data_IF_031439272064
#
_entry.id   IF_031439272064
#
_cell.length_a   1.000
_cell.length_b   1.000
_cell.length_c   1.000
_cell.angle_alpha   90.00
_cell.angle_beta   90.00
_cell.angle_gamma   90.00
#
_symmetry.space_group_name_H-M   'P 1'
#
loop_
_entity.id
_entity.type
_entity.pdbx_description
1 polymer ?
#
# COMPACT_ATOMS: atom_id res chain seq x y z
N UNK A 1 68.25 10.48 -7.54
CA UNK A 1 68.20 10.05 -6.65
C UNK A 1 67.62 9.58 -5.89
N UNK A 2 68.07 7.85 -6.67
CA UNK A 2 67.91 6.86 -6.10
C UNK A 2 66.67 6.27 -5.52
N UNK A 3 66.28 5.15 -5.60
CA UNK A 3 66.60 4.26 -5.97
C UNK A 3 65.52 2.51 -6.79
N UNK A 4 66.09 2.20 -7.95
CA UNK A 4 65.16 0.93 -8.60
C UNK A 4 66.56 -0.47 -7.75
N UNK A 5 65.36 -1.52 -7.67
CA UNK A 5 65.72 -2.73 -7.39
C UNK A 5 64.52 -3.60 -7.87
N UNK A 6 64.53 -4.36 -8.68
CA UNK A 6 64.91 -5.31 -9.56
C UNK A 6 64.62 -6.97 -8.38
N UNK A 7 64.02 -7.87 -8.73
CA UNK A 7 64.27 -8.79 -9.86
C UNK A 7 63.65 -10.24 -10.11
N UNK A 8 62.72 -10.67 -10.82
CA UNK A 8 62.38 -11.99 -11.06
C UNK A 8 61.94 -13.32 -10.50
N UNK A 9 61.58 -14.12 -11.01
CA UNK A 9 61.14 -14.78 -12.23
C UNK A 9 60.34 -16.11 -12.46
N UNK A 10 60.32 -16.68 -13.07
CA UNK A 10 59.71 -18.19 -13.37
C UNK A 10 58.35 -18.92 -13.37
N UNK A 11 57.54 -19.36 -13.98
CA UNK A 11 57.50 -20.48 -15.33
C UNK A 11 56.98 -21.94 -14.66
N UNK A 12 56.52 -22.68 -15.93
CA UNK A 12 55.84 -23.73 -16.34
C UNK A 12 55.25 -24.29 -14.83
N UNK A 13 53.65 -25.01 -15.57
CA UNK A 13 54.20 -26.14 -16.48
C UNK A 13 52.56 -26.78 -17.04
N UNK A 14 51.96 -27.30 -18.11
CA UNK A 14 50.63 -27.85 -18.34
C UNK A 14 50.86 -29.27 -17.87
N UNK A 15 49.42 -29.45 -17.63
CA UNK A 15 49.41 -30.52 -17.69
C UNK A 15 48.03 -31.56 -17.63
N UNK A 16 47.14 -31.63 -18.21
CA UNK A 16 45.94 -32.60 -18.31
C UNK A 16 45.94 -34.37 -18.94
N UNK A 17 44.87 -35.04 -18.13
CA UNK A 17 43.73 -35.15 -18.01
C UNK A 17 43.75 -35.80 -16.64
N UNK A 18 42.88 -36.31 -15.71
CA UNK A 18 41.88 -37.42 -15.41
C UNK A 18 40.61 -37.51 -14.53
N UNK A 19 39.83 -37.88 -15.24
CA UNK A 19 38.53 -38.35 -14.93
C UNK A 19 38.01 -38.89 -13.81
N UNK A 20 37.31 -37.96 -12.96
CA UNK A 20 36.51 -38.49 -11.81
C UNK A 20 35.24 -37.68 -11.48
N UNK A 21 34.03 -38.03 -11.51
CA UNK A 21 33.24 -37.49 -10.41
C UNK A 21 31.76 -36.16 -10.27
N UNK A 22 31.22 -36.39 -11.33
CA UNK A 22 29.99 -35.29 -11.12
C UNK A 22 29.46 -35.56 -10.10
N UNK A 23 28.77 -34.82 -9.39
CA UNK A 23 27.43 -34.83 -8.12
C UNK A 23 28.07 -33.02 -7.52
N UNK A 24 28.69 -32.08 -7.44
CA UNK A 24 28.85 -30.94 -6.62
C UNK A 24 28.71 -29.69 -6.85
N UNK A 25 28.24 -29.67 -8.30
CA UNK A 25 27.64 -28.15 -8.94
C UNK A 25 26.48 -27.68 -8.79
N UNK A 26 25.81 -28.05 -8.71
CA UNK A 26 24.44 -27.65 -8.72
C UNK A 26 23.96 -26.67 -7.54
N UNK A 27 24.47 -26.84 -6.69
CA UNK A 27 24.44 -26.00 -5.38
C UNK A 27 25.15 -24.24 -5.28
N UNK A 28 25.76 -23.93 -5.92
CA UNK A 28 26.28 -22.68 -5.75
C UNK A 28 25.65 -21.46 -6.47
N UNK A 29 24.66 -21.90 -7.17
CA UNK A 29 24.04 -20.27 -8.16
C UNK A 29 23.44 -19.34 -7.72
N UNK A 30 22.62 -19.93 -5.61
CA UNK A 30 21.81 -19.06 -5.40
C UNK A 30 21.69 -17.90 -4.63
N UNK A 31 22.95 -18.15 -4.47
CA UNK A 31 23.77 -17.01 -3.49
C UNK A 31 24.52 -16.25 -3.86
N UNK A 32 23.79 -14.83 -4.59
CA UNK A 32 24.70 -13.10 -5.04
C UNK A 32 23.63 -12.69 -5.47
N UNK A 33 22.79 -11.53 -5.09
CA UNK A 33 22.00 -10.39 -5.88
C UNK A 33 22.66 -9.43 -4.55
N UNK A 34 23.77 -9.00 -4.43
CA UNK A 34 23.84 -7.85 -3.66
C UNK A 34 23.34 -6.32 -4.63
N UNK A 35 22.81 -5.60 -3.93
CA UNK A 35 21.95 -4.42 -4.19
C UNK A 35 23.37 -2.76 -4.63
N UNK A 36 22.98 -2.33 -5.48
CA UNK A 36 23.62 -0.93 -5.92
C UNK A 36 23.23 0.11 -6.78
N UNK A 37 22.39 0.94 -6.70
CA UNK A 37 22.17 2.74 -7.12
C UNK A 37 21.76 2.41 -8.42
N UNK A 38 20.29 3.81 -7.99
CA UNK A 38 19.77 4.41 -8.53
C UNK A 38 19.90 4.69 -10.30
N UNK A 39 19.53 5.04 -11.01
CA UNK A 39 18.74 6.21 -11.97
C UNK A 39 17.41 6.15 -12.73
N UNK A 40 17.12 7.30 -13.00
CA UNK A 40 15.28 7.41 -14.09
C UNK A 40 16.02 6.89 -15.36
N UNK A 41 14.23 6.26 -15.92
CA UNK A 41 14.18 6.62 -16.81
C UNK A 41 12.89 5.92 -17.82
N UNK A 42 11.68 6.23 -18.38
CA UNK A 42 10.53 5.67 -18.94
C UNK A 42 11.15 4.90 -20.14
N UNK A 43 10.58 3.57 -20.43
CA UNK A 43 9.97 2.92 -21.49
C UNK A 43 9.14 1.66 -21.15
N UNK A 44 7.80 1.30 -21.55
CA UNK A 44 7.39 0.25 -21.51
C UNK A 44 7.51 -0.66 -22.56
N UNK A 45 8.70 -1.03 -22.52
CA UNK A 45 8.75 -2.78 -23.47
C UNK A 45 10.25 -3.38 -22.80
N UNK A 46 9.72 -4.41 -21.72
CA UNK A 46 10.56 -5.23 -21.71
C UNK A 46 10.18 -6.35 -20.40
N UNK A 47 10.14 -7.37 -20.68
CA UNK A 47 11.07 -8.46 -21.33
C UNK A 47 10.62 -9.91 -21.33
N UNK A 48 10.33 -9.64 -23.17
CA UNK A 48 11.22 -11.26 -23.34
C UNK A 48 12.34 -12.39 -23.05
N UNK A 49 12.32 -12.59 -22.19
CA UNK A 49 13.45 -13.67 -22.09
C UNK A 49 13.44 -14.48 -20.70
N UNK A 50 13.07 -15.84 -21.69
CA UNK A 50 13.58 -17.18 -20.46
C UNK A 50 13.51 -18.29 -21.83
N UNK A 51 14.73 -18.43 -22.51
CA UNK A 51 14.95 -19.29 -23.67
C UNK A 51 15.62 -20.46 -22.39
N UNK A 52 14.50 -21.50 -22.64
CA UNK A 52 15.17 -22.65 -21.97
C UNK A 52 15.67 -23.53 -23.40
N UNK A 53 17.22 -23.73 -22.68
CA UNK A 53 17.72 -24.33 -24.25
C UNK A 53 17.09 -25.65 -24.00
N UNK A 54 16.40 -26.07 -25.56
CA UNK A 54 16.25 -27.44 -26.06
C UNK A 54 18.23 -28.10 -25.99
N UNK A 55 18.15 -28.77 -25.14
CA UNK A 55 19.22 -29.75 -25.19
C UNK A 55 18.43 -30.85 -26.11
N UNK A 56 19.03 -31.42 -27.52
CA UNK A 56 18.79 -32.06 -28.43
C UNK A 56 19.61 -33.17 -27.71
N UNK A 57 18.62 -34.30 -27.64
CA UNK A 57 19.13 -35.92 -27.63
C UNK A 57 18.90 -36.26 -28.85
N UNK A 58 20.16 -36.19 -29.69
CA UNK A 58 20.50 -37.37 -31.06
C UNK A 58 20.31 -38.66 -30.53
N UNK A 59 19.70 -39.40 -31.48
CA UNK A 59 19.67 -40.64 -31.66
C UNK A 59 19.95 -41.06 -33.30
N UNK A 60 21.54 -41.50 -33.74
CA UNK A 60 21.36 -42.05 -34.69
C UNK A 60 20.71 -42.93 -35.58
N UNK A 61 20.16 -42.49 -36.77
CA UNK A 61 19.51 -43.34 -37.64
C UNK A 61 20.31 -43.87 -39.28
N UNK A 62 21.23 -45.00 -38.78
CA UNK A 62 21.80 -45.00 -40.50
C UNK A 62 21.17 -46.31 -40.99
N UNK A 63 20.82 -45.74 -41.82
CA UNK A 63 20.15 -46.81 -43.74
C UNK A 63 19.51 -48.32 -43.25
N UNK A 64 17.95 -48.25 -43.40
CA UNK A 64 17.87 -48.77 -45.14
C UNK A 64 16.36 -49.59 -44.74
N UNK A 65 15.89 -49.44 -45.74
CA UNK A 65 14.71 -49.94 -46.17
C UNK A 65 13.81 -51.09 -45.47
N UNK A 66 12.70 -50.80 -46.15
CA UNK A 66 11.34 -51.84 -46.68
C UNK A 66 10.05 -51.59 -45.96
N UNK A 67 9.25 -51.44 -47.21
CA UNK A 67 8.06 -51.31 -46.99
C UNK A 67 6.74 -50.42 -46.45
N UNK A 68 6.17 -49.67 -47.45
CA UNK A 68 4.85 -49.11 -46.69
C UNK A 68 3.70 -50.39 -46.26
N UNK A 69 3.22 -49.94 -45.10
CA UNK A 69 1.94 -50.38 -44.56
C UNK A 69 1.27 -49.07 -44.01
N UNK A 70 0.24 -49.24 -44.35
CA UNK A 70 -0.91 -48.02 -43.79
C UNK A 70 -0.98 -48.54 -42.06
N UNK A 71 -1.29 -47.15 -41.68
CA UNK A 71 -2.63 -46.94 -40.42
C UNK A 71 -1.77 -45.11 -39.92
N UNK A 72 -1.82 -44.17 -40.42
CA UNK A 72 -2.58 -43.27 -39.87
C UNK A 72 -3.98 -42.84 -39.62
N UNK A 73 -4.13 -43.27 -38.19
CA UNK A 73 -4.90 -42.83 -37.42
C UNK A 73 -4.40 -43.31 -35.69
N UNK A 74 -4.64 -42.14 -34.62
CA UNK A 74 -4.45 -42.77 -33.06
C UNK A 74 -3.76 -43.51 -32.52
N UNK A 75 -2.11 -42.49 -32.12
CA UNK A 75 -1.66 -43.04 -31.06
C UNK A 75 -1.08 -41.88 -30.59
N UNK A 76 -1.97 -40.28 -30.75
CA UNK A 76 -1.15 -39.38 -29.36
C UNK A 76 -0.65 -40.07 -28.16
N UNK A 77 0.85 -40.29 -28.48
CA UNK A 77 1.56 -41.68 -26.88
C UNK A 77 0.90 -40.43 -25.74
N UNK A 78 0.70 -41.74 -25.01
CA UNK A 78 0.17 -41.44 -23.58
C UNK A 78 1.44 -40.24 -23.04
N UNK A 79 2.17 -40.01 -23.23
CA UNK A 79 3.25 -39.26 -23.45
C UNK A 79 3.14 -37.92 -23.30
N UNK A 80 2.16 -37.15 -24.40
CA UNK A 80 1.52 -36.32 -25.00
C UNK A 80 0.62 -35.74 -24.54
N UNK A 81 -0.24 -36.73 -23.94
CA UNK A 81 -1.39 -36.64 -23.31
C UNK A 81 -0.92 -35.97 -21.76
N UNK A 82 -0.34 -36.76 -21.08
CA UNK A 82 0.46 -36.11 -19.70
C UNK A 82 1.29 -34.98 -20.13
N UNK A 83 2.37 -34.70 -20.99
CA UNK A 83 2.34 -33.49 -21.26
C UNK A 83 1.79 -32.28 -20.79
N UNK A 84 0.37 -32.53 -21.89
CA UNK A 84 -0.98 -31.60 -22.65
C UNK A 84 -0.98 -31.00 -20.40
N UNK A 85 -1.95 -32.46 -20.14
CA UNK A 85 -2.03 -32.25 -18.56
C UNK A 85 -1.43 -31.43 -18.09
N UNK A 86 -0.01 -31.80 -17.50
CA UNK A 86 0.72 -31.59 -16.96
C UNK A 86 1.14 -29.31 -17.25
N UNK A 87 1.20 -29.54 -18.94
CA UNK A 87 1.27 -28.00 -18.91
C UNK A 87 -0.39 -27.23 -18.66
N UNK A 88 -1.22 -27.44 -18.75
CA UNK A 88 -2.48 -27.04 -18.39
C UNK A 88 -2.54 -26.63 -16.68
N UNK A 89 -2.21 -27.54 -16.10
CA UNK A 89 -1.83 -27.25 -14.64
C UNK A 89 -0.76 -26.32 -14.11
N UNK A 90 -0.11 -26.46 -15.23
CA UNK A 90 1.29 -25.46 -14.89
C UNK A 90 0.91 -24.44 -14.96
N UNK A 91 0.00 -23.95 -16.13
CA UNK A 91 -0.33 -22.79 -16.43
C UNK A 91 -1.54 -22.36 -16.01
N UNK A 92 -2.23 -22.81 -15.20
CA UNK A 92 -3.44 -22.81 -14.30
C UNK A 92 -2.96 -22.26 -12.89
N UNK A 93 -1.74 -22.80 -12.42
CA UNK A 93 -1.23 -22.39 -11.46
C UNK A 93 0.20 -21.29 -11.92
N UNK A 94 0.51 -20.98 -12.94
CA UNK A 94 1.00 -19.68 -13.42
C UNK A 94 0.36 -18.49 -12.76
N UNK A 95 -0.71 -18.73 -13.80
CA UNK A 95 -2.02 -17.55 -13.97
C UNK A 95 -2.54 -17.15 -12.50
N UNK A 96 -3.07 -17.89 -12.02
CA UNK A 96 -3.67 -18.31 -10.29
C UNK A 96 -2.52 -17.27 -9.58
N UNK A 97 -0.82 -17.86 -9.59
CA UNK A 97 0.42 -16.90 -9.28
C UNK A 97 0.41 -15.19 -9.54
N UNK A 98 0.15 -15.31 -10.69
CA UNK A 98 0.15 -14.03 -11.62
C UNK A 98 -1.33 -13.25 -10.97
N UNK A 99 -2.36 -13.81 -10.66
CA UNK A 99 -3.43 -13.10 -10.69
C UNK A 99 -3.87 -12.79 -8.84
N UNK A 100 -2.47 -13.21 -8.24
CA UNK A 100 -2.61 -13.08 -6.64
C UNK A 100 -1.37 -11.91 -6.59
N UNK A 101 -0.23 -12.02 -7.24
CA UNK A 101 0.62 -10.72 -7.78
C UNK A 101 0.45 -9.30 -7.97
N UNK A 102 -0.74 -9.79 -8.92
CA UNK A 102 -1.53 -8.30 -9.51
C UNK A 102 -2.69 -8.17 -8.69
N UNK A 103 -2.98 -8.59 -7.76
CA UNK A 103 -4.20 -8.48 -6.48
C UNK A 103 -3.37 -7.72 -5.61
N UNK A 104 -2.42 -8.50 -4.78
CA UNK A 104 -1.65 -7.96 -3.86
C UNK A 104 -0.74 -6.44 -4.34
N UNK A 105 -0.52 -6.17 -5.45
CA UNK A 105 0.17 -4.85 -6.26
C UNK A 105 -0.76 -3.81 -6.22
N UNK A 106 -2.18 -4.28 -6.56
CA UNK A 106 -3.57 -3.34 -6.02
C UNK A 106 -3.69 -3.21 -4.76
N UNK A 107 -3.64 -3.93 -3.90
CA UNK A 107 -3.66 -3.91 -2.16
C UNK A 107 -2.66 -2.76 -2.08
N UNK A 108 -1.78 -3.32 -2.03
CA UNK A 108 -0.59 -2.09 -1.66
C UNK A 108 -0.57 -0.74 -2.77
N UNK A 109 -0.49 -0.75 -3.92
CA UNK A 109 -0.82 0.75 -4.62
C UNK A 109 -1.96 1.40 -4.29
N UNK A 110 -2.87 0.44 -3.63
CA UNK A 110 -4.46 1.53 -3.29
C UNK A 110 -4.39 1.70 -1.54
N UNK A 111 -3.41 1.13 -0.89
CA UNK A 111 -3.35 1.35 0.44
C UNK A 111 -4.56 1.00 1.12
N UNK A 112 -5.59 -0.70 0.40
CA UNK A 112 -7.01 -0.51 0.60
C UNK A 112 -7.32 -1.06 2.18
N UNK A 113 -6.38 -1.81 2.40
CA UNK A 113 -6.51 -2.43 3.76
C UNK A 113 -6.59 -1.14 4.84
N UNK A 114 -6.03 0.15 5.12
CA UNK A 114 -5.44 0.77 5.46
C UNK A 114 -7.02 2.07 5.49
N UNK A 115 -7.46 2.47 4.32
CA UNK A 115 -8.44 3.27 3.89
C UNK A 115 -9.64 1.93 4.22
N UNK A 116 -10.19 0.67 4.51
CA UNK A 116 -11.55 0.25 4.79
C UNK A 116 -11.26 0.40 6.70
N UNK A 117 -9.94 0.65 6.99
CA UNK A 117 -9.95 0.20 8.79
C UNK A 117 -10.46 2.05 8.74
N UNK A 118 -10.17 2.86 7.59
CA UNK A 118 -9.93 4.40 8.22
C UNK A 118 -11.28 4.33 8.12
N UNK A 119 -11.92 4.39 7.43
CA UNK A 119 -13.53 4.37 6.68
C UNK A 119 -14.57 4.12 8.10
N UNK A 120 -14.23 2.80 8.62
CA UNK A 120 -15.27 2.20 9.15
C UNK A 120 -14.82 2.76 10.33
N UNK A 121 -13.87 3.59 10.93
CA UNK A 121 -14.10 4.58 11.67
C UNK A 121 -14.79 5.98 12.19
N UNK A 122 -15.49 6.12 11.19
CA UNK A 122 -17.22 6.96 11.15
C UNK A 122 -18.07 6.30 11.50
N UNK A 123 -17.99 4.90 10.59
CA UNK A 123 -19.12 4.10 11.40
C UNK A 123 -19.13 3.96 13.08
N UNK A 124 -18.18 3.78 13.69
CA UNK A 124 -17.38 3.36 14.88
C UNK A 124 -17.69 4.49 15.38
N UNK A 125 -17.71 5.88 14.92
CA UNK A 125 -17.83 7.45 15.70
C UNK A 125 -19.37 7.60 15.94
N UNK A 126 -20.18 7.36 15.07
CA UNK A 126 -21.29 7.80 14.82
C UNK A 126 -22.78 6.59 15.77
N UNK A 127 -21.73 5.56 15.71
CA UNK A 127 -22.69 4.87 16.60
C UNK A 127 -22.06 5.16 18.39
N UNK A 128 -20.86 5.42 18.54
CA UNK A 128 -20.69 6.12 20.00
C UNK A 128 -21.45 7.64 20.10
N UNK A 129 -21.41 8.35 19.21
CA UNK A 129 -22.14 9.50 19.10
C UNK A 129 -23.43 8.94 19.57
N UNK A 130 -24.71 8.37 18.79
CA UNK A 130 -25.86 8.22 18.62
C UNK A 130 -25.78 7.25 20.19
N UNK A 131 -25.00 6.57 20.51
CA UNK A 131 -25.22 6.07 22.22
C UNK A 131 -25.11 7.06 23.36
N UNK A 132 -24.44 8.23 23.07
CA UNK A 132 -24.52 9.53 24.38
C UNK A 132 -23.02 9.33 25.12
N UNK A 133 -22.22 8.52 23.87
CA UNK A 133 -20.44 9.20 24.50
C UNK A 133 -20.11 9.78 24.45
N UNK A 134 -19.84 10.72 25.75
CA UNK A 134 -19.32 12.16 25.91
C UNK A 134 -17.41 12.34 25.49
N UNK A 135 -16.86 13.11 25.26
CA UNK A 135 -15.64 13.25 24.37
C UNK A 135 -14.93 12.73 25.60
N UNK A 136 -15.13 13.20 26.98
CA UNK A 136 -14.35 13.00 28.57
C UNK A 136 -14.25 10.96 28.56
N UNK A 137 -15.04 10.91 28.38
CA UNK A 137 -15.32 8.82 28.45
C UNK A 137 -14.59 8.38 27.05
N UNK A 138 -14.47 8.97 25.85
CA UNK A 138 -13.29 8.13 24.79
C UNK A 138 -12.15 8.90 24.74
N UNK A 139 -11.35 10.14 25.36
CA UNK A 139 -10.55 10.72 25.26
C UNK A 139 -9.24 9.95 26.04
N UNK A 140 -9.70 9.75 27.31
CA UNK A 140 -8.26 8.83 27.97
C UNK A 140 -7.82 7.43 27.28
N UNK A 141 -9.14 7.09 26.61
CA UNK A 141 -8.69 5.94 25.88
C UNK A 141 -7.98 5.54 24.79
N UNK A 142 -8.44 7.09 23.72
CA UNK A 142 -7.70 7.21 22.72
C UNK A 142 -6.34 7.57 23.18
N UNK A 143 -5.42 8.04 24.70
CA UNK A 143 -4.25 8.60 24.87
C UNK A 143 -3.51 7.51 25.29
N UNK A 144 -4.23 6.57 26.14
CA UNK A 144 -4.17 5.34 26.64
C UNK A 144 -3.46 4.55 25.17
N UNK A 145 -4.12 4.26 24.33
CA UNK A 145 -4.06 3.94 22.93
C UNK A 145 -2.67 4.11 22.31
N UNK A 146 -2.46 5.89 22.21
CA UNK A 146 -1.74 6.59 21.66
C UNK A 146 -0.12 6.31 22.39
N UNK A 147 0.03 6.05 24.29
CA UNK A 147 1.16 6.01 24.44
C UNK A 147 1.25 4.00 24.66
N UNK A 148 0.62 3.15 24.28
CA UNK A 148 0.75 2.21 24.09
C UNK A 148 1.25 1.71 22.50
N UNK A 149 0.66 2.55 21.51
CA UNK A 149 1.52 2.39 20.45
C UNK A 149 3.24 2.98 20.33
N UNK A 150 2.95 4.36 20.95
CA UNK A 150 3.96 5.20 20.73
C UNK A 150 5.38 4.10 21.26
N UNK A 151 4.93 3.82 22.45
CA UNK A 151 5.91 2.65 23.04
C UNK A 151 6.31 1.53 21.98
N UNK A 152 5.49 1.27 21.23
CA UNK A 152 5.58 -0.30 20.91
C UNK A 152 6.76 0.56 19.62
N UNK A 153 6.24 1.72 18.88
CA UNK A 153 6.84 2.21 17.75
C UNK A 153 8.72 2.29 18.32
N UNK A 154 8.47 2.90 19.56
CA UNK A 154 10.15 3.13 20.31
C UNK A 154 10.84 1.65 20.25
N UNK A 155 10.42 0.51 20.57
CA UNK A 155 10.74 -0.25 21.03
C UNK A 155 11.38 -1.28 19.58
N UNK A 156 10.14 -0.99 18.80
CA UNK A 156 10.65 -1.28 17.13
C UNK A 156 11.58 -0.54 16.04
N UNK A 157 11.83 0.81 17.00
CA UNK A 157 12.87 1.45 16.33
C UNK A 157 14.73 0.58 17.28
N UNK A 158 14.55 0.38 18.42
CA UNK A 158 15.38 -0.11 18.82
C UNK A 158 15.83 -1.19 18.90
N UNK A 159 14.80 -2.42 18.67
CA UNK A 159 15.40 -3.32 18.26
C UNK A 159 14.74 -4.05 16.35
N UNK A 160 15.63 -4.34 16.11
CA UNK A 160 15.64 -5.28 14.70
C UNK A 160 14.50 -6.08 14.54
N UNK A 161 14.99 -7.26 15.32
CA UNK A 161 14.17 -8.43 15.72
C UNK A 161 12.82 -8.03 16.04
N UNK A 162 12.01 -6.91 17.10
CA UNK A 162 10.86 -7.02 17.28
C UNK A 162 10.49 -6.03 15.97
N UNK A 163 11.24 -5.24 14.95
CA UNK A 163 10.71 -4.64 14.09
C UNK A 163 10.22 -5.65 12.67
N UNK A 164 10.96 -6.79 12.96
CA UNK A 164 10.46 -7.79 11.99
C UNK A 164 9.12 -8.74 11.96
N UNK A 165 9.34 -8.83 13.67
CA UNK A 165 7.51 -9.37 14.39
C UNK A 165 6.41 -8.28 13.86
N UNK A 166 6.71 -7.31 14.28
CA UNK A 166 5.99 -6.49 14.53
C UNK A 166 5.16 -5.92 13.08
N UNK A 167 6.28 -5.43 12.22
CA UNK A 167 6.21 -5.36 10.39
C UNK A 167 5.23 -6.38 9.73
N UNK A 168 5.66 -8.12 10.11
CA UNK A 168 5.33 -9.28 9.67
C UNK A 168 3.24 -9.45 10.56
N UNK A 169 3.16 -8.90 11.63
CA UNK A 169 2.39 -8.61 11.97
C UNK A 169 1.24 -7.57 11.55
N UNK A 170 1.62 -6.23 11.59
CA UNK A 170 0.56 -5.35 11.03
C UNK A 170 1.22 -4.16 9.94
N UNK A 171 2.08 -4.87 8.85
CA UNK A 171 2.97 -3.89 7.65
C UNK A 171 1.45 -4.13 6.66
N UNK A 172 0.98 -5.21 6.40
CA UNK A 172 -0.28 -5.20 5.64
C UNK A 172 -0.85 -3.63 5.73
N UNK A 173 -1.47 -2.93 6.98
CA UNK A 173 -2.10 -1.88 7.29
C UNK A 173 -0.88 -0.62 6.83
N UNK A 174 0.57 -0.79 7.02
CA UNK A 174 1.78 0.00 7.24
C UNK A 174 1.80 0.81 5.61
N UNK A 175 2.20 1.92 5.35
CA UNK A 175 2.66 2.28 3.94
C UNK A 175 4.43 1.87 4.10
N UNK A 176 4.76 2.27 3.02
CA UNK A 176 6.20 1.79 3.28
C UNK A 176 7.31 2.86 3.36
N UNK A 177 7.17 4.39 3.86
CA UNK A 177 7.80 5.03 4.17
C UNK A 177 8.12 3.91 5.82
N UNK A 178 6.72 3.73 6.48
CA UNK A 178 6.59 4.08 7.93
C UNK A 178 7.36 2.49 8.42
N UNK A 179 7.19 1.16 7.34
CA UNK A 179 8.10 0.15 7.58
C UNK A 179 9.31 0.64 7.42
N UNK A 180 9.98 1.47 6.36
CA UNK A 180 11.12 1.46 6.90
C UNK A 180 12.08 2.28 7.79
N UNK A 181 11.51 3.91 8.01
CA UNK A 181 11.93 4.53 8.68
C UNK A 181 11.17 5.66 9.52
N UNK A 182 9.59 5.41 9.20
CA UNK A 182 9.03 6.74 9.76
C UNK A 182 7.88 5.68 11.54
N UNK A 183 7.36 6.87 12.20
CA UNK A 183 6.66 6.31 12.68
C UNK A 183 5.26 5.99 12.53
N UNK A 184 4.65 5.43 12.99
CA UNK A 184 3.33 4.69 12.38
C UNK A 184 2.03 5.43 12.39
N UNK A 185 1.25 5.55 11.44
CA UNK A 185 0.69 6.22 11.13
C UNK A 185 -0.70 6.80 11.99
N UNK A 186 -1.21 5.22 12.53
CA UNK A 186 -2.08 5.28 14.00
C UNK A 186 -1.30 6.86 14.83
N UNK A 187 -0.49 6.89 15.39
CA UNK A 187 -0.08 8.05 15.92
C UNK A 187 -0.12 9.16 15.49
N UNK A 188 -0.25 9.82 14.36
CA UNK A 188 -0.53 10.59 13.68
C UNK A 188 -1.98 10.69 13.60
N UNK A 189 -3.00 9.99 13.15
CA UNK A 189 -4.32 9.65 13.64
C UNK A 189 -4.83 10.00 15.13
N UNK A 190 -3.96 9.30 16.10
CA UNK A 190 -4.46 9.00 17.70
C UNK A 190 -4.04 10.24 17.99
N UNK A 191 -3.28 11.11 17.72
CA UNK A 191 -3.01 12.36 18.11
C UNK A 191 -3.80 13.46 17.66
N UNK A 192 -4.33 13.69 16.24
CA UNK A 192 -5.06 14.25 15.49
C UNK A 192 -6.72 14.51 16.30
N UNK A 193 -7.08 13.26 16.61
CA UNK A 193 -8.40 12.97 17.40
C UNK A 193 -8.16 13.70 19.01
N UNK A 194 -7.03 13.06 19.68
CA UNK A 194 -6.79 14.23 20.90
C UNK A 194 -6.78 15.54 20.83
N UNK A 195 -5.78 16.03 20.02
CA UNK A 195 -5.74 17.74 20.02
C UNK A 195 -7.02 17.89 19.57
N UNK A 196 -8.29 17.60 18.52
CA UNK A 196 -9.40 17.74 18.17
C UNK A 196 -10.37 17.34 19.43
N UNK A 197 -10.27 16.74 19.81
CA UNK A 197 -11.03 16.67 21.14
C UNK A 197 -10.85 17.41 22.26
N UNK A 198 -9.90 18.09 22.54
CA UNK A 198 -9.50 18.92 24.03
C UNK A 198 -9.76 20.36 23.40
N UNK A 199 -10.31 20.45 22.80
CA UNK A 199 -10.77 22.42 22.74
C UNK A 199 -12.42 22.22 21.67
N UNK A 200 -12.58 21.30 21.03
CA UNK A 200 -13.85 21.48 20.55
C UNK A 200 -15.43 21.14 21.04
N UNK A 201 -16.23 21.17 20.48
CA UNK A 201 -17.48 20.43 20.80
C UNK A 201 -17.75 19.31 20.47
N UNK A 202 -18.69 18.53 20.82
CA UNK A 202 -18.94 17.13 20.68
C UNK A 202 -19.69 16.64 19.30
N UNK A 203 -20.32 17.45 18.96
CA UNK A 203 -20.37 17.59 17.76
C UNK A 203 -19.70 17.66 16.77
N UNK A 204 -18.55 18.39 16.46
CA UNK A 204 -17.57 19.30 15.45
C UNK A 204 -16.46 18.29 15.52
N UNK A 205 -15.84 17.76 17.20
CA UNK A 205 -15.29 16.89 17.08
C UNK A 205 -15.77 15.24 16.43
N UNK A 206 -16.83 14.86 16.28
CA UNK A 206 -17.83 13.81 15.33
C UNK A 206 -17.49 13.85 14.28
N UNK A 207 -17.83 15.04 13.33
CA UNK A 207 -18.09 15.47 12.34
C UNK A 207 -16.35 15.57 11.72
N UNK A 208 -15.83 16.27 12.62
CA UNK A 208 -14.04 15.86 12.50
C UNK A 208 -13.20 14.56 12.01
N UNK A 209 -14.20 13.80 12.92
CA UNK A 209 -13.55 12.63 12.85
C UNK A 209 -14.21 11.92 11.36
N UNK A 210 -15.06 12.04 11.04
CA UNK A 210 -15.68 11.61 9.41
C UNK A 210 -15.55 12.10 8.70
N UNK A 211 -14.65 13.97 8.35
CA UNK A 211 -14.13 14.32 7.42
C UNK A 211 -13.03 13.43 6.85
N UNK A 212 -12.32 13.41 8.33
CA UNK A 212 -11.17 12.43 8.45
C UNK A 212 -11.14 11.18 7.80
N UNK A 213 -12.26 10.46 8.03
CA UNK A 213 -12.49 9.41 7.76
C UNK A 213 -13.03 9.02 6.08
N UNK A 214 -14.51 9.72 6.01
CA UNK A 214 -14.80 9.25 4.50
C UNK A 214 -14.31 10.45 3.56
N UNK A 215 -14.18 11.59 4.23
CA UNK A 215 -13.51 12.86 3.06
C UNK A 215 -12.23 12.44 2.69
N UNK A 216 -10.99 12.13 3.52
CA UNK A 216 -9.86 12.03 2.89
C UNK A 216 -9.87 10.68 2.40
N UNK A 217 -10.82 9.83 2.69
CA UNK A 217 -10.68 8.27 1.90
C UNK A 217 -11.41 8.46 0.40
N UNK A 218 -12.30 9.62 0.06
CA UNK A 218 -12.98 9.98 -1.18
C UNK A 218 -11.92 10.66 -1.91
N UNK A 219 -11.32 11.46 -1.15
CA UNK A 219 -10.42 12.09 -2.03
C UNK A 219 -8.93 11.43 -2.35
N UNK A 220 -8.38 10.89 -1.49
CA UNK A 220 -7.44 9.62 -2.13
C UNK A 220 -7.69 8.87 -3.16
N UNK A 221 -8.71 8.46 -2.97
CA UNK A 221 -9.87 7.28 -4.30
C UNK A 221 -9.67 8.21 -5.21
N UNK A 222 -10.65 8.80 -5.41
CA UNK A 222 -10.87 9.94 -7.13
C UNK A 222 -9.84 10.40 -6.89
N UNK A 223 -9.05 11.03 -6.10
CA UNK A 223 -7.23 12.00 -6.39
C UNK A 223 -6.24 10.59 -7.51
N UNK A 224 -6.41 9.81 -6.81
CA UNK A 224 -5.47 8.51 -7.96
C UNK A 224 -6.10 7.70 -8.79
N UNK A 225 -7.90 7.50 -8.84
CA UNK A 225 -8.22 7.40 -10.28
C UNK A 225 -8.25 8.74 -11.24
N UNK A 226 -8.81 9.81 -10.72
CA UNK A 226 -9.13 11.07 -12.23
C UNK A 226 -8.15 12.18 -11.64
N UNK A 227 -7.06 12.38 -10.49
CA UNK A 227 -6.07 13.45 -10.36
C UNK A 227 -5.25 13.82 -11.93
N UNK A 228 -5.10 12.72 -12.43
CA UNK A 228 -4.34 13.00 -13.79
C UNK A 228 -5.03 13.39 -14.68
N UNK A 229 -6.57 13.89 -14.61
CA UNK A 229 -7.17 13.99 -15.88
C UNK A 229 -7.19 16.07 -15.10
N UNK A 230 -6.95 16.26 -14.37
CA UNK A 230 -7.24 17.26 -13.49
C UNK A 230 -6.41 18.44 -13.08
N UNK A 231 -6.56 19.39 -12.90
CA UNK A 231 -5.45 20.29 -12.46
C UNK A 231 -5.06 20.44 -11.20
N UNK A 232 -3.96 19.92 -10.76
CA UNK A 232 -3.02 19.87 -9.27
C UNK A 232 -3.24 21.32 -8.60
N UNK A 233 -3.93 20.96 -7.45
CA UNK A 233 -3.89 21.92 -6.21
C UNK A 233 -2.30 21.90 -5.51
N UNK A 234 -1.43 21.00 -5.53
CA UNK A 234 -0.63 20.97 -4.99
C UNK A 234 0.14 20.16 -5.58
N UNK A 235 1.61 19.50 -5.01
CA UNK A 235 2.09 18.59 -5.71
C UNK A 235 2.19 17.09 -5.79
N UNK A 236 0.96 16.87 -4.57
CA UNK A 236 0.44 15.43 -3.90
C UNK A 236 -0.68 15.54 -4.38
N UNK A 237 -1.97 17.13 -4.38
CA UNK A 237 -3.18 16.57 -3.99
C UNK A 237 -3.88 17.14 -5.79
N UNK A 238 -5.00 16.89 -5.99
CA UNK A 238 -5.34 17.13 -7.14
C UNK A 238 -7.10 17.69 -7.39
N UNK A 239 -7.29 18.50 -8.34
CA UNK A 239 -8.72 18.74 -8.44
C UNK A 239 -9.69 17.87 -7.96
N UNK A 240 -9.17 16.72 -8.47
CA UNK A 240 -10.57 15.51 -8.34
C UNK A 240 -10.88 14.83 -6.96
N UNK A 241 -9.69 15.25 -6.48
CA UNK A 241 -9.51 14.29 -4.88
C UNK A 241 -10.50 16.21 -4.21
N UNK A 242 -9.87 16.89 -4.48
CA UNK A 242 -10.83 18.40 -3.72
C UNK A 242 -12.31 18.33 -4.08
N UNK A 243 -13.07 18.01 -5.17
CA UNK A 243 -14.44 17.62 -5.19
C UNK A 243 -14.85 16.60 -4.64
N UNK A 244 -14.25 15.61 -4.62
CA UNK A 244 -14.40 14.24 -3.47
C UNK A 244 -14.53 14.60 -2.41
N UNK A 245 -13.62 15.35 -1.87
CA UNK A 245 -13.62 15.76 -0.87
C UNK A 245 -14.68 16.45 -0.07
N UNK A 246 -15.27 17.80 -1.31
CA UNK A 246 -16.29 17.95 -0.76
C UNK A 246 -17.47 17.52 -0.63
N UNK A 247 -17.88 16.51 -1.61
CA UNK A 247 -18.90 15.36 -1.64
C UNK A 247 -19.00 14.99 -0.38
N UNK A 248 -18.01 14.07 -0.32
CA UNK A 248 -18.35 13.50 0.92
C UNK A 248 -18.54 13.99 2.58
N UNK A 249 -17.79 15.53 2.33
CA UNK A 249 -18.31 16.32 3.79
C UNK A 249 -19.47 16.53 3.62
N UNK A 250 -19.75 17.00 2.80
CA UNK A 250 -21.92 17.11 2.42
C UNK A 250 -22.10 16.10 3.19
N UNK A 251 -21.74 14.81 2.40
CA UNK A 251 -22.47 13.47 3.05
C UNK A 251 -22.05 13.42 4.48
N UNK A 252 -20.96 13.16 5.00
CA UNK A 252 -20.91 13.28 6.29
C UNK A 252 -21.65 13.80 7.37
N UNK A 253 -22.08 15.25 7.02
CA UNK A 253 -22.57 16.21 7.84
C UNK A 253 -24.34 15.86 7.95
N UNK A 254 -24.67 15.26 6.36
CA UNK A 254 -25.91 14.36 6.17
C UNK A 254 -26.12 13.44 6.92
N UNK A 255 -25.61 12.13 6.98
CA UNK A 255 -26.02 11.57 7.73
C UNK A 255 -25.29 11.35 9.71
N UNK A 256 -24.86 12.76 9.51
CA UNK A 256 -24.64 13.17 11.19
C UNK A 256 -25.71 13.30 11.47
N UNK A 257 -26.38 14.30 11.34
CA UNK A 257 -27.93 14.68 11.48
C UNK A 257 -28.45 13.48 11.20
N UNK A 258 -28.77 12.95 10.31
CA UNK A 258 -29.77 12.03 9.72
C UNK A 258 -29.81 10.89 11.33
N UNK A 259 -28.21 10.34 11.87
CA UNK A 259 -28.36 9.57 12.79
C UNK A 259 -27.76 10.25 14.32
N UNK A 260 -28.16 11.34 14.18
CA UNK A 260 -28.43 12.15 15.75
C UNK A 260 -29.39 11.98 16.12
N UNK A 261 -29.33 11.62 17.32
CA UNK A 261 -31.17 11.49 18.68
C UNK A 261 -31.63 13.32 18.15
N UNK A 262 -33.03 12.69 18.57
CA UNK A 262 -33.85 13.73 18.11
C UNK A 262 -33.76 15.08 18.94
N UNK A 263 -33.29 15.08 20.22
CA UNK A 263 -32.46 15.93 21.11
C UNK A 263 -31.57 16.83 20.53
N UNK A 264 -30.76 15.88 19.61
CA UNK A 264 -29.31 16.45 19.88
C UNK A 264 -29.52 16.74 17.72
N UNK A 265 -30.60 16.74 17.01
CA UNK A 265 -30.70 17.21 15.58
C UNK A 265 -30.31 18.76 15.42
N UNK A 266 -29.79 18.94 14.29
CA UNK A 266 -29.51 20.23 14.06
C UNK A 266 -30.29 20.65 12.82
N UNK A 267 -31.23 22.01 12.75
CA UNK A 267 -31.86 22.71 11.65
C UNK A 267 -30.71 23.24 10.69
N UNK A 268 -30.34 21.84 10.20
CA UNK A 268 -28.71 22.16 8.86
C UNK A 268 -29.99 23.54 7.87
N UNK A 269 -28.82 24.36 7.12
CA UNK A 269 -29.39 25.32 5.95
C UNK A 269 -28.32 24.49 5.40
N UNK A 270 -28.67 24.81 3.99
CA UNK A 270 -27.92 24.56 2.38
C UNK A 270 -26.66 25.00 2.78
N UNK A 271 -26.46 26.46 3.65
CA UNK A 271 -24.96 27.09 3.40
C UNK A 271 -24.32 26.03 4.37
N UNK A 272 -24.72 25.52 5.64
CA UNK A 272 -24.30 24.35 6.73
C UNK A 272 -23.19 23.11 5.38
N UNK A 273 -24.02 22.61 4.56
CA UNK A 273 -23.77 21.73 3.71
C UNK A 273 -22.38 22.38 2.93
N UNK A 274 -22.66 23.28 2.42
CA UNK A 274 -21.79 23.82 1.45
C UNK A 274 -20.59 24.60 2.05
N UNK A 275 -20.53 24.92 3.15
CA UNK A 275 -19.28 25.44 3.80
C UNK A 275 -18.78 23.81 4.72
N UNK A 276 -19.56 23.03 5.20
CA UNK A 276 -19.02 21.24 5.45
C UNK A 276 -18.10 21.04 4.32
N UNK A 277 -18.61 21.33 3.35
CA UNK A 277 -18.32 20.34 1.67
C UNK A 277 -16.59 21.21 1.84
N UNK A 278 -16.73 22.79 2.04
CA UNK A 278 -15.88 23.42 1.92
C UNK A 278 -14.31 23.17 2.22
N UNK A 279 -15.03 23.36 4.03
CA UNK A 279 -13.89 22.67 5.25
C UNK A 279 -13.34 21.54 4.92
N UNK A 280 -13.79 20.45 4.44
CA UNK A 280 -13.22 18.86 4.01
C UNK A 280 -12.40 19.37 2.92
N UNK A 281 -12.59 20.00 1.57
CA UNK A 281 -11.73 20.03 0.58
C UNK A 281 -10.66 20.89 0.59
N UNK A 282 -10.43 21.99 2.09
CA UNK A 282 -9.71 22.91 2.02
C UNK A 282 -8.52 22.04 3.30
N UNK A 283 -9.28 21.52 3.71
CA UNK A 283 -8.51 20.41 4.99
C UNK A 283 -7.64 19.54 4.06
N UNK A 284 -7.96 19.14 2.80
CA UNK A 284 -7.82 17.73 2.41
C UNK A 284 -6.48 19.00 1.26
N UNK A 285 -7.13 20.02 0.80
CA UNK A 285 -6.02 20.75 0.10
C UNK A 285 -4.62 21.02 0.88
N UNK A 286 -4.52 21.65 2.09
CA UNK A 286 -3.46 22.16 2.79
C UNK A 286 -2.49 20.81 3.32
N UNK A 287 -1.28 20.96 2.71
CA UNK A 287 -0.22 20.29 2.48
C UNK A 287 1.05 21.04 3.08
N UNK A 288 0.79 20.43 4.45
CA UNK A 288 2.41 21.01 5.49
C UNK A 288 3.08 20.12 5.39
N UNK A 289 2.97 19.25 4.53
CA UNK A 289 4.36 18.32 5.34
C UNK A 289 3.98 17.08 6.12
N UNK A 290 2.62 17.27 7.08
CA UNK A 290 2.49 16.47 8.10
C UNK A 290 1.68 15.54 7.52
N UNK A 291 1.56 14.51 8.16
CA UNK A 291 0.60 13.42 7.94
C UNK A 291 -0.90 13.72 7.93
N UNK A 292 -1.44 13.56 7.21
CA UNK A 292 -3.30 13.92 6.74
C UNK A 292 -4.11 13.49 7.68
N UNK A 293 -3.63 12.09 9.08
CA UNK A 293 -4.53 11.37 9.54
C UNK A 293 -4.02 12.98 10.95
N UNK A 294 -3.65 13.85 10.81
CA UNK A 294 -2.76 14.64 12.01
C UNK A 294 -3.70 15.69 11.25
N UNK A 295 -3.41 16.21 10.10
CA UNK A 295 -3.63 18.02 9.84
C UNK A 295 -5.28 17.76 9.75
N UNK A 296 -6.74 16.76 8.99
CA UNK A 296 -7.58 16.79 8.33
C UNK A 296 -8.51 16.90 9.78
N UNK A 297 -8.19 16.05 10.83
CA UNK A 297 -9.18 16.45 12.11
C UNK A 297 -9.14 17.95 12.54
N UNK A 298 -7.75 18.32 12.95
CA UNK A 298 -7.07 19.35 13.47
C UNK A 298 -7.41 20.66 12.41
N UNK A 299 -7.22 20.86 11.12
CA UNK A 299 -7.72 21.64 10.40
C UNK A 299 -9.41 22.07 10.48
N UNK A 300 -10.22 20.69 10.04
CA UNK A 300 -11.40 20.75 9.80
C UNK A 300 -12.46 21.05 11.26
N UNK A 301 -11.75 20.70 12.35
CA UNK A 301 -12.80 21.13 13.60
C UNK A 301 -12.43 22.91 14.34
N UNK A 302 -10.84 23.22 13.58
CA UNK A 302 -10.44 24.85 13.67
C UNK A 302 -11.92 25.05 12.78
N UNK A 303 -12.00 25.18 11.33
CA UNK A 303 -12.28 26.17 10.71
C UNK A 303 -13.76 25.95 10.80
N UNK A 304 -14.26 24.35 11.77
CA UNK A 304 -15.92 24.65 11.52
C UNK A 304 -16.34 24.84 13.35
N UNK A 305 -15.19 24.82 14.16
CA UNK A 305 -15.54 26.03 15.70
C UNK A 305 -15.89 27.46 15.28
N UNK A 306 -14.30 27.87 13.96
CA UNK A 306 -14.70 29.59 13.94
C UNK A 306 -16.27 29.51 13.18
N UNK A 307 -16.50 28.67 11.92
CA UNK A 307 -18.04 29.07 11.44
C UNK A 307 -19.11 29.10 12.26
N UNK A 308 -18.99 28.03 13.44
CA UNK A 308 -20.02 28.11 14.02
C UNK A 308 -20.21 29.30 15.59
N UNK A 309 -18.53 29.67 15.49
CA UNK A 309 -18.75 30.84 16.45
C UNK A 309 -19.23 32.29 15.42
N UNK A 310 -18.63 32.18 14.25
CA UNK A 310 -19.29 33.58 13.41
C UNK A 310 -20.60 33.31 13.11
N UNK A 311 -21.33 32.48 12.65
CA UNK A 311 -23.07 31.98 11.98
C UNK A 311 -23.89 32.06 13.33
N UNK A 312 -23.53 31.86 14.66
CA UNK A 312 -24.27 31.87 15.84
C UNK A 312 -23.99 33.28 16.70
N UNK A 313 -23.28 34.01 16.16
CA UNK A 313 -23.31 34.98 16.95
C UNK A 313 -23.74 36.82 15.99
N UNK A 314 -24.55 36.33 15.07
CA UNK A 314 -25.12 37.19 13.99
C UNK A 314 -26.67 37.07 14.76
#
# INVERSE_FOLDING_TARGET
MTTLKKDNLNFRNRKKPNNKNDSSKITESITNIDTSSDETANDPDFISSTKLEESSISTNSENSNVVENENENENISTGDRIIKELKQEVDEVVSFLQYHARFHNFIHKYEVPRKIFHSSIGFITLFLYRSGYELNQITPKMVTAFVVILLLDVIRFQSPIFNQLYVKAVGWMMREREVKNSYNGVLYYLLGIIITFSWCSRDIAVLSVLLLSWADTGASTFGRLYGKYTPKITKNKSLAGCIAAFIAGNFSLWIFNYMARPEDKHNLTLLDYILTGFIAAISEGIDIGIDDNLTIPVLSSLFLTLYRKFAINL
#
